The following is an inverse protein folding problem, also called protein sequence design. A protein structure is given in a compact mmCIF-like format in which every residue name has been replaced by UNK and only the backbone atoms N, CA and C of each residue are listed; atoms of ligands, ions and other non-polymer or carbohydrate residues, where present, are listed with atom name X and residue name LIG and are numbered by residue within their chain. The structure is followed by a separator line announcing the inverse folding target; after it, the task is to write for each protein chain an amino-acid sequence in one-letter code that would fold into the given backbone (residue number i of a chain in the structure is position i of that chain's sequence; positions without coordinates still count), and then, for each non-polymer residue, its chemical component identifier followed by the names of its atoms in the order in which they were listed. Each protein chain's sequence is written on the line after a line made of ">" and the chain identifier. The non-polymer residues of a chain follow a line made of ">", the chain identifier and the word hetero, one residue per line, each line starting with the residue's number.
data_IF_596023885293
#
_entry.id   IF_596023885293
#
_cell.length_a   1.000
_cell.length_b   1.000
_cell.length_c   1.000
_cell.angle_alpha   90.00
_cell.angle_beta   90.00
_cell.angle_gamma   90.00
#
_symmetry.space_group_name_H-M   'P 1'
#
loop_
_entity.id
_entity.type
_entity.pdbx_description
1 polymer ?
#
# COMPACT_ATOMS: atom_id res chain seq x y z
N UNK A 1 -46.93 46.63 21.29
CA UNK A 1 -46.27 47.13 20.49
C UNK A 1 -44.92 46.24 20.22
N UNK A 2 -44.73 45.58 18.84
CA UNK A 2 -44.52 46.09 17.84
C UNK A 2 -43.10 45.91 17.76
N UNK A 3 -42.46 45.32 17.00
CA UNK A 3 -41.25 45.58 15.97
C UNK A 3 -40.06 44.73 17.04
N UNK A 4 -38.95 43.99 16.31
CA UNK A 4 -38.53 43.88 15.10
C UNK A 4 -38.03 42.98 14.48
N UNK A 5 -38.10 42.60 12.84
CA UNK A 5 -38.01 41.92 12.07
C UNK A 5 -36.90 41.87 11.40
N UNK A 6 -35.43 40.89 11.35
CA UNK A 6 -34.44 40.49 9.81
C UNK A 6 -34.37 39.59 10.02
N UNK A 7 -34.47 39.12 8.79
CA UNK A 7 -33.41 38.59 7.56
C UNK A 7 -32.36 37.51 8.28
N UNK A 8 -32.72 36.56 7.64
CA UNK A 8 -32.04 36.23 6.31
C UNK A 8 -31.99 34.98 5.47
N UNK A 9 -32.44 34.93 4.37
CA UNK A 9 -33.03 33.89 3.25
C UNK A 9 -31.91 33.21 3.29
N UNK A 10 -32.11 31.68 3.15
CA UNK A 10 -30.97 30.59 2.66
C UNK A 10 -31.75 30.12 1.21
N UNK A 11 -31.41 30.47 0.23
CA UNK A 11 -32.00 29.38 -0.86
C UNK A 11 -30.94 28.50 -1.00
N UNK A 12 -31.63 27.70 -2.36
CA UNK A 12 -30.99 27.24 -3.22
C UNK A 12 -29.98 25.97 -3.25
N UNK A 13 -30.67 24.87 -3.62
CA UNK A 13 -30.46 23.55 -4.22
C UNK A 13 -29.48 24.14 -5.16
N UNK A 14 -27.93 23.06 -4.56
CA UNK A 14 -27.58 22.55 -6.33
C UNK A 14 -26.96 21.18 -6.06
N UNK A 15 -27.89 20.48 -6.67
CA UNK A 15 -27.43 19.23 -6.60
C UNK A 15 -26.75 18.26 -7.67
N UNK A 16 -26.04 19.60 -8.23
CA UNK A 16 -25.00 19.06 -9.20
C UNK A 16 -23.58 19.38 -8.40
N UNK A 17 -23.14 19.89 -7.75
CA UNK A 17 -22.43 19.75 -6.65
C UNK A 17 -21.50 18.64 -5.68
N UNK A 18 -22.32 18.43 -5.20
CA UNK A 18 -22.21 16.94 -4.61
C UNK A 18 -21.70 15.65 -5.00
N UNK A 19 -22.61 15.44 -6.69
CA UNK A 19 -21.42 14.52 -7.62
C UNK A 19 -20.00 14.86 -8.10
N UNK A 20 -19.63 15.91 -8.18
CA UNK A 20 -18.47 16.80 -8.47
C UNK A 20 -17.99 16.89 -7.12
N UNK A 21 -17.81 17.10 -6.05
CA UNK A 21 -17.55 17.19 -4.80
C UNK A 21 -17.01 15.15 -4.24
N UNK A 22 -17.76 14.23 -4.92
CA UNK A 22 -17.80 12.92 -4.74
C UNK A 22 -16.91 12.40 -5.73
N UNK A 23 -16.34 12.97 -6.95
CA UNK A 23 -16.05 12.65 -7.88
C UNK A 23 -14.25 12.82 -7.55
N UNK A 24 -14.25 14.32 -7.37
CA UNK A 24 -13.12 14.93 -6.65
C UNK A 24 -12.41 14.59 -5.16
N UNK A 25 -13.59 13.75 -4.40
CA UNK A 25 -12.79 13.27 -3.16
C UNK A 25 -12.19 11.69 -3.74
N UNK A 26 -13.08 10.76 -4.39
CA UNK A 26 -12.61 9.78 -5.01
C UNK A 26 -10.66 9.90 -6.02
N UNK A 27 -10.89 11.02 -6.78
CA UNK A 27 -9.64 11.15 -7.29
C UNK A 27 -8.62 11.70 -6.29
N UNK A 28 -8.66 12.04 -5.39
CA UNK A 28 -7.91 12.57 -3.86
C UNK A 28 -7.48 11.46 -3.19
N UNK A 29 -8.58 9.97 -3.04
CA UNK A 29 -8.30 8.74 -2.22
C UNK A 29 -7.22 8.17 -2.87
N UNK A 30 -7.25 7.92 -4.40
CA UNK A 30 -6.32 7.46 -5.32
C UNK A 30 -5.16 8.16 -5.37
N UNK A 31 -4.74 9.25 -4.74
CA UNK A 31 -3.44 9.19 -4.82
C UNK A 31 -2.18 9.46 -3.96
N UNK A 32 -2.87 8.36 -2.83
CA UNK A 32 -2.36 7.68 -1.82
C UNK A 32 -0.70 7.66 -2.08
N UNK A 33 0.24 7.50 -1.81
CA UNK A 33 1.44 6.73 -1.89
C UNK A 33 1.76 5.47 -1.19
N UNK A 34 1.70 4.52 -1.91
CA UNK A 34 2.27 3.06 -2.01
C UNK A 34 3.24 3.02 -1.47
N UNK A 35 3.06 2.82 0.08
CA UNK A 35 4.31 2.29 0.98
C UNK A 35 5.30 1.25 0.69
N UNK A 36 6.22 1.68 0.49
CA UNK A 36 7.06 -0.14 0.19
C UNK A 36 7.62 -0.04 1.04
N UNK A 37 7.41 -1.42 1.69
CA UNK A 37 8.14 -1.79 3.47
C UNK A 37 9.65 -1.57 3.21
N UNK A 38 10.00 -1.06 4.28
CA UNK A 38 11.57 -0.49 4.54
C UNK A 38 11.94 -0.83 6.07
N UNK A 39 13.08 -1.90 5.52
CA UNK A 39 13.78 -2.55 6.84
C UNK A 39 14.94 -2.83 7.02
N UNK A 40 15.60 -1.55 7.58
CA UNK A 40 17.35 -1.68 7.62
C UNK A 40 17.90 -0.73 7.06
N UNK A 41 17.04 0.57 6.04
CA UNK A 41 17.14 0.69 5.21
C UNK A 41 17.34 0.53 4.04
N UNK A 42 16.51 -0.60 3.82
CA UNK A 42 16.54 -1.84 2.30
C UNK A 42 15.05 -0.96 1.96
N UNK A 43 15.12 -0.75 0.72
CA UNK A 43 13.50 -0.79 0.44
C UNK A 43 13.57 -1.74 -0.66
N UNK A 44 12.04 -2.99 -0.65
CA UNK A 44 11.93 -3.80 -2.02
C UNK A 44 10.85 -3.26 -2.39
N UNK A 45 10.61 -3.10 -3.85
CA UNK A 45 9.50 -2.83 -4.81
C UNK A 45 8.48 -4.00 -4.01
N UNK A 46 7.27 -3.93 -3.80
CA UNK A 46 5.71 -4.48 -3.75
C UNK A 46 5.81 -5.35 -4.68
N UNK A 47 6.20 -5.16 -6.08
CA UNK A 47 6.06 -6.23 -6.96
C UNK A 47 7.17 -6.43 -8.03
N UNK A 48 7.13 -7.56 -8.51
CA UNK A 48 8.29 -7.27 -9.42
C UNK A 48 8.18 -8.34 -10.43
N UNK A 49 8.47 -8.33 -11.65
CA UNK A 49 8.41 -9.43 -13.13
C UNK A 49 9.34 -9.95 -13.00
N UNK A 50 9.20 -11.69 -12.89
CA UNK A 50 10.08 -12.55 -13.29
C UNK A 50 10.08 -13.55 -14.83
N UNK A 51 10.16 -13.07 -15.61
CA UNK A 51 9.23 -13.86 -17.11
C UNK A 51 8.37 -13.24 -17.22
N UNK A 52 7.69 -14.27 -17.31
CA UNK A 52 5.99 -13.59 -17.71
C UNK A 52 5.35 -13.59 -16.72
N UNK A 53 5.54 -13.24 -15.37
CA UNK A 53 5.15 -13.73 -13.96
C UNK A 53 5.47 -12.83 -13.25
N UNK A 54 3.89 -12.47 -12.64
CA UNK A 54 4.19 -10.85 -11.75
C UNK A 54 3.92 -11.91 -10.53
N UNK A 55 5.41 -11.10 -9.44
CA UNK A 55 5.05 -11.38 -7.95
C UNK A 55 4.89 -10.23 -7.21
N UNK A 56 3.96 -10.82 -6.00
CA UNK A 56 4.12 -9.52 -5.09
C UNK A 56 5.10 -9.55 -3.41
N UNK A 57 5.44 -8.70 -2.72
CA UNK A 57 5.90 -9.07 -1.75
C UNK A 57 5.10 -9.75 -0.71
N UNK A 58 5.43 -11.23 0.00
CA UNK A 58 4.89 -11.54 0.89
C UNK A 58 5.16 -10.96 2.11
N UNK A 59 6.44 -10.67 2.30
CA UNK A 59 7.24 -10.29 3.41
C UNK A 59 8.06 -9.79 3.50
N UNK A 60 9.35 -9.84 4.46
CA UNK A 60 10.65 -9.08 4.18
C UNK A 60 11.32 -9.37 5.93
N UNK A 61 12.33 -9.46 6.33
CA UNK A 61 13.74 -10.03 7.18
C UNK A 61 14.67 -9.42 7.20
N UNK A 62 14.90 -9.21 8.39
CA UNK A 62 16.11 -9.01 8.65
C UNK A 62 17.01 -10.24 9.18
N UNK A 63 18.34 -10.71 8.52
CA UNK A 63 19.13 -11.49 9.20
C UNK A 63 20.23 -10.97 9.88
N UNK A 64 20.39 -11.07 10.87
CA UNK A 64 21.63 -10.00 11.81
C UNK A 64 22.63 -11.51 12.73
N UNK A 65 24.19 -11.31 12.90
CA UNK A 65 24.88 -11.86 13.39
C UNK A 65 25.80 -11.16 14.13
N UNK A 66 25.92 -11.41 15.07
CA UNK A 66 27.39 -10.94 15.81
C UNK A 66 26.94 -9.51 16.38
N UNK A 67 25.33 -8.87 16.13
CA UNK A 67 25.18 -7.47 16.17
C UNK A 67 24.85 -6.60 14.83
N UNK A 68 25.69 -7.23 14.01
CA UNK A 68 25.81 -6.91 12.41
C UNK A 68 24.66 -7.26 12.04
N UNK A 69 24.09 -6.49 10.97
CA UNK A 69 22.75 -7.02 10.26
C UNK A 69 23.38 -7.70 8.98
N UNK A 70 23.47 -8.51 8.10
CA UNK A 70 24.21 -9.41 7.24
C UNK A 70 23.27 -8.89 5.73
N UNK A 71 22.17 -9.57 6.35
CA UNK A 71 21.26 -8.84 4.63
C UNK A 71 19.65 -8.58 5.17
N UNK A 72 18.97 -8.26 4.19
CA UNK A 72 17.07 -8.12 3.82
C UNK A 72 16.93 -8.86 3.29
N UNK A 73 16.14 -9.99 3.72
CA UNK A 73 15.43 -11.11 2.91
C UNK A 73 14.14 -10.73 2.54
N UNK A 74 13.71 -10.45 1.42
CA UNK A 74 12.87 -10.49 0.80
C UNK A 74 11.62 -11.63 0.08
N UNK A 75 10.97 -11.80 0.14
CA UNK A 75 10.26 -12.97 -0.07
C UNK A 75 8.70 -12.52 -1.28
N UNK A 76 9.52 -13.09 -2.35
CA UNK A 76 7.64 -12.91 -3.83
C UNK A 76 7.65 -13.80 -4.06
N UNK A 77 6.02 -14.18 -4.32
CA UNK A 77 5.11 -14.98 -4.58
C UNK A 77 3.92 -14.56 -5.46
N UNK A 78 3.51 -15.20 -6.41
CA UNK A 78 2.91 -15.19 -7.16
C UNK A 78 1.10 -14.65 -6.90
N UNK A 79 0.62 -15.61 -5.22
CA UNK A 79 -0.09 -15.25 -4.23
C UNK A 79 0.52 -15.21 -2.88
N UNK A 80 0.12 -13.32 -2.57
CA UNK A 80 0.50 -13.13 -0.93
C UNK A 80 -0.30 -14.17 -0.18
N UNK A 81 0.05 -15.30 0.69
CA UNK A 81 -0.38 -15.61 2.05
C UNK A 81 0.92 -16.27 2.90
N UNK A 82 0.51 -15.80 4.23
CA UNK A 82 0.60 -16.30 5.92
C UNK A 82 1.28 -17.30 5.75
N UNK A 83 0.73 -18.48 5.29
CA UNK A 83 0.81 -20.40 5.34
C UNK A 83 2.04 -20.62 4.88
N UNK A 84 2.90 -20.59 5.84
CA UNK A 84 4.08 -20.93 5.13
C UNK A 84 3.79 -22.38 4.83
N UNK A 85 3.38 -23.43 5.71
CA UNK A 85 3.57 -24.75 4.50
C UNK A 85 2.88 -24.56 3.23
N UNK A 86 1.85 -23.80 2.80
CA UNK A 86 1.51 -24.07 1.54
C UNK A 86 2.26 -23.13 0.96
N UNK A 87 2.94 -22.50 1.11
CA UNK A 87 4.35 -21.76 0.86
C UNK A 87 5.40 -22.58 0.13
N UNK A 88 5.28 -23.62 1.06
CA UNK A 88 6.69 -24.80 1.10
C UNK A 88 6.26 -25.74 0.02
N UNK A 89 4.87 -26.26 -0.12
CA UNK A 89 4.82 -27.46 -0.39
C UNK A 89 4.29 -27.31 -2.06
N UNK A 90 3.42 -25.81 -2.39
CA UNK A 90 3.36 -25.16 -3.45
C UNK A 90 3.91 -25.52 -4.59
N UNK A 91 3.99 -26.28 -5.93
CA UNK A 91 4.94 -25.79 -6.89
C UNK A 91 4.20 -24.40 -7.81
N UNK A 92 4.98 -23.73 -7.47
CA UNK A 92 4.74 -22.31 -8.07
C UNK A 92 6.18 -21.28 -7.84
N UNK A 93 5.58 -20.10 -8.45
CA UNK A 93 7.02 -19.39 -9.21
C UNK A 93 7.48 -18.45 -7.55
N UNK A 94 8.38 -18.52 -7.19
CA UNK A 94 8.93 -17.50 -6.12
C UNK A 94 10.05 -17.22 -6.21
N UNK A 95 10.04 -16.12 -5.36
CA UNK A 95 11.07 -15.38 -5.96
C UNK A 95 11.90 -14.45 -4.75
N UNK A 96 13.32 -15.70 -4.26
CA UNK A 96 14.25 -14.43 -2.48
C UNK A 96 14.57 -13.95 -3.01
N UNK A 97 14.64 -12.65 -2.43
CA UNK A 97 15.99 -11.59 -2.67
C UNK A 97 16.84 -11.02 -1.30
N UNK A 98 18.01 -11.58 -1.35
CA UNK A 98 19.10 -10.92 -0.43
C UNK A 98 19.81 -10.01 -0.44
N UNK A 99 19.23 -8.70 -0.42
CA UNK A 99 20.03 -7.55 -0.15
C UNK A 99 21.35 -7.27 1.09
N UNK A 100 22.39 -7.92 0.68
CA UNK A 100 23.55 -7.65 1.86
C UNK A 100 23.35 -5.83 2.51
N UNK A 101 23.60 -5.66 3.81
CA UNK A 101 23.42 -4.29 4.42
C UNK A 101 25.03 -4.57 4.46
N UNK A 102 25.71 -3.57 4.26
CA UNK A 102 27.03 -2.80 4.49
C UNK A 102 27.58 -2.04 6.01
#
# INVERSE_FOLDING_TARGET
>A
MRSSATSSCLPISRGGSMRRAVLVACLVALSLPVLAATLANVTLPDTITVGNKTLVLNGMGVRSKFFVKVYVAGLYLEKKTPDANAILQQDAARRLVLQFVR
#
